data_IF_717174107296
#
_entry.id   IF_717174107296
#
_cell.length_a   1.000
_cell.length_b   1.000
_cell.length_c   1.000
_cell.angle_alpha   90.00
_cell.angle_beta   90.00
_cell.angle_gamma   90.00
#
_symmetry.space_group_name_H-M   'P 1'
#
loop_
_entity.id
_entity.type
_entity.pdbx_description
1 polymer ?
#
# COMPACT_ATOMS: atom_id res chain seq x y z
N UNK A 1 2.10 17.34 3.44
CA UNK A 1 1.87 17.91 5.06
C UNK A 1 2.25 19.82 5.50
N UNK A 2 3.38 19.61 5.13
CA UNK A 2 3.85 21.16 5.44
C UNK A 2 3.09 21.97 4.50
N UNK A 3 3.20 22.34 3.36
CA UNK A 3 2.31 23.04 2.67
C UNK A 3 0.70 23.42 2.89
N UNK A 4 0.50 21.98 3.32
CA UNK A 4 -1.27 22.20 4.03
C UNK A 4 -1.11 22.98 5.12
N UNK A 5 0.14 22.85 6.33
CA UNK A 5 0.54 23.16 7.38
C UNK A 5 0.59 24.63 7.26
N UNK A 6 1.30 25.04 6.69
CA UNK A 6 1.42 26.27 5.85
C UNK A 6 -0.17 27.45 5.28
N UNK A 7 -0.69 26.45 4.32
CA UNK A 7 -1.90 26.93 3.78
C UNK A 7 -2.92 27.52 5.08
N UNK A 8 -3.20 26.70 5.88
CA UNK A 8 -4.11 26.44 6.99
C UNK A 8 -3.43 27.81 7.99
N UNK A 9 -2.15 28.00 8.16
CA UNK A 9 -1.66 29.08 8.85
C UNK A 9 -2.30 30.47 8.23
N UNK A 10 -1.84 30.60 7.17
CA UNK A 10 -2.19 31.25 6.35
C UNK A 10 -3.70 32.47 6.11
N UNK A 11 -4.32 31.27 5.92
CA UNK A 11 -5.86 31.36 5.82
C UNK A 11 -6.49 31.89 6.98
N UNK A 12 -6.10 31.44 8.73
CA UNK A 12 -6.27 31.76 9.66
C UNK A 12 -5.84 33.05 10.27
N UNK A 13 -4.52 33.30 9.66
CA UNK A 13 -4.01 34.90 9.38
C UNK A 13 -4.69 35.99 9.26
N UNK A 14 -5.03 35.57 7.51
CA UNK A 14 -5.82 36.49 7.05
C UNK A 14 -7.10 36.91 7.55
N UNK A 15 -7.77 35.47 7.89
CA UNK A 15 -9.25 36.02 8.56
C UNK A 15 -9.16 36.46 9.62
N UNK A 16 -8.00 36.53 10.48
CA UNK A 16 -7.86 37.13 11.74
C UNK A 16 -7.64 38.54 11.71
N UNK A 17 -6.69 39.09 10.47
CA UNK A 17 -6.61 40.52 10.09
C UNK A 17 -7.98 41.00 9.95
N UNK A 18 -8.63 39.97 9.14
CA UNK A 18 -10.33 40.90 8.74
C UNK A 18 -10.74 41.14 9.78
N UNK A 19 -11.06 40.29 10.62
CA UNK A 19 -11.81 40.32 11.83
C UNK A 19 -11.43 41.29 12.83
N UNK A 20 -10.40 41.78 12.99
CA UNK A 20 -9.27 42.62 13.70
C UNK A 20 -10.16 43.84 12.75
N UNK A 21 -9.86 44.40 12.00
CA UNK A 21 -10.16 45.43 10.69
C UNK A 21 -12.08 45.53 11.05
N UNK A 22 -12.67 44.58 11.04
CA UNK A 22 -13.86 45.42 11.48
C UNK A 22 -14.18 45.16 12.81
N UNK A 23 -13.31 44.78 14.26
CA UNK A 23 -13.35 45.10 15.50
C UNK A 23 -13.56 46.74 15.26
N UNK A 24 -12.09 46.94 14.74
CA UNK A 24 -11.71 48.26 15.10
C UNK A 24 -12.57 49.08 14.60
N UNK A 25 -12.91 49.01 12.96
CA UNK A 25 -14.07 49.80 12.66
C UNK A 25 -15.10 50.27 13.22
N UNK A 26 -15.99 49.18 13.79
CA UNK A 26 -16.91 48.86 14.30
C UNK A 26 -16.66 49.60 16.33
N UNK A 27 -15.86 49.57 16.39
CA UNK A 27 -15.17 49.85 18.12
C UNK A 27 -14.71 51.77 17.73
N UNK A 28 -14.35 51.82 16.58
CA UNK A 28 -13.98 53.50 16.69
C UNK A 28 -15.40 54.14 16.38
N UNK A 29 -16.37 53.65 16.06
CA UNK A 29 -17.69 54.25 15.64
C UNK A 29 -18.43 54.25 17.09
N UNK A 30 -18.30 53.83 18.33
CA UNK A 30 -18.60 53.51 19.31
C UNK A 30 -18.48 54.65 20.56
N UNK A 31 -17.00 54.53 20.30
CA UNK A 31 -16.45 55.58 21.76
C UNK A 31 -14.91 56.02 22.02
N UNK A 32 -14.41 56.57 21.19
CA UNK A 32 -13.13 57.85 22.33
C UNK A 32 -13.26 57.04 23.78
N UNK A 33 -12.30 56.11 23.51
CA UNK A 33 -11.49 55.63 25.56
C UNK A 33 -10.79 54.19 25.32
N UNK A 34 -9.96 54.74 25.78
CA UNK A 34 -9.29 53.60 26.23
C UNK A 34 -8.80 51.59 25.46
N UNK A 35 -8.05 52.19 24.75
CA UNK A 35 -6.98 50.45 24.36
C UNK A 35 -5.86 50.32 24.81
N UNK A 36 -5.45 50.09 26.12
CA UNK A 36 -4.52 49.53 26.60
C UNK A 36 -4.30 47.66 26.70
N UNK A 37 -4.67 47.30 25.46
CA UNK A 37 -4.10 45.81 25.44
C UNK A 37 -3.10 45.55 24.66
N UNK A 38 -1.98 44.54 25.31
CA UNK A 38 -1.23 44.20 24.33
C UNK A 38 -1.36 44.19 23.07
N UNK A 39 -0.84 44.22 21.56
CA UNK A 39 -1.38 44.21 20.47
C UNK A 39 -1.38 42.65 20.21
N UNK A 40 -0.49 41.70 21.03
CA UNK A 40 -0.73 40.47 21.04
C UNK A 40 -1.96 39.89 22.00
N UNK A 41 -2.10 39.86 22.96
CA UNK A 41 -3.39 39.35 23.88
C UNK A 41 -5.00 39.65 22.66
N UNK A 42 -4.52 41.18 21.73
CA UNK A 42 -5.71 41.71 21.07
C UNK A 42 -6.10 40.62 19.83
N UNK A 43 -4.84 40.16 19.11
CA UNK A 43 -4.91 39.33 17.91
C UNK A 43 -4.85 38.19 18.15
N UNK A 44 -4.54 37.40 19.90
CA UNK A 44 -4.71 36.07 20.21
C UNK A 44 -6.19 35.87 20.33
N UNK A 45 -7.23 36.96 21.13
CA UNK A 45 -8.55 36.89 21.23
C UNK A 45 -9.49 36.70 19.94
N UNK A 46 -8.44 37.87 19.12
CA UNK A 46 -9.40 37.76 17.38
C UNK A 46 -9.32 36.47 16.81
N UNK A 47 -7.60 35.59 16.85
CA UNK A 47 -7.89 34.84 16.08
C UNK A 47 -8.71 33.61 16.79
N UNK A 48 -9.15 33.59 18.05
CA UNK A 48 -9.71 32.24 18.48
C UNK A 48 -11.18 32.49 18.31
N UNK A 49 -11.40 33.97 18.56
CA UNK A 49 -12.95 34.37 17.81
C UNK A 49 -12.60 33.46 16.12
N UNK A 50 -12.09 34.01 15.38
CA UNK A 50 -11.89 33.92 14.35
C UNK A 50 -12.10 32.28 14.18
N UNK A 51 -11.37 31.11 14.59
CA UNK A 51 -11.48 29.72 14.66
C UNK A 51 -12.59 29.66 15.55
N UNK A 52 -13.76 29.82 16.29
CA UNK A 52 -14.51 29.73 16.89
C UNK A 52 -15.75 29.75 16.13
N UNK A 53 -15.79 30.62 15.25
CA UNK A 53 -16.57 30.85 13.95
C UNK A 53 -16.55 30.34 12.70
N UNK A 54 -14.96 29.85 11.86
CA UNK A 54 -15.13 28.60 11.13
C UNK A 54 -15.21 27.40 11.55
N UNK A 55 -15.71 27.07 12.95
CA UNK A 55 -15.88 25.62 13.48
C UNK A 55 -17.72 26.34 13.36
N UNK A 56 -17.90 27.00 13.36
CA UNK A 56 -19.52 27.43 13.42
C UNK A 56 -20.31 27.31 14.95
N UNK A 57 -18.98 27.88 15.64
CA UNK A 57 -19.50 28.18 17.69
C UNK A 57 -19.62 29.47 17.45
N UNK A 58 -19.25 30.56 16.26
CA UNK A 58 -19.55 31.98 16.45
C UNK A 58 -20.90 32.54 17.21
N UNK A 59 -20.87 33.35 17.95
CA UNK A 59 -22.38 34.32 18.36
C UNK A 59 -22.31 35.33 17.49
N UNK A 60 -23.66 35.76 17.60
CA UNK A 60 -24.21 36.54 16.55
C UNK A 60 -24.36 37.74 17.38
N UNK A 61 -22.94 38.83 17.09
CA UNK A 61 -22.93 40.04 17.66
C UNK A 61 -24.22 40.99 17.33
N UNK A 62 -25.13 40.85 16.72
CA UNK A 62 -25.93 41.63 16.19
C UNK A 62 -25.97 42.61 15.43
N UNK A 63 -24.89 43.08 15.03
CA UNK A 63 -23.96 44.01 14.51
C UNK A 63 -23.84 43.85 12.94
N UNK A 64 -24.82 43.81 11.97
CA UNK A 64 -24.72 43.50 10.57
C UNK A 64 -23.33 43.17 9.89
N UNK A 65 -22.45 44.20 10.50
CA UNK A 65 -21.49 44.32 9.84
C UNK A 65 -20.33 42.91 10.35
N UNK A 66 -20.59 42.66 11.58
CA UNK A 66 -20.01 41.57 12.39
C UNK A 66 -20.55 40.12 11.88
N UNK A 67 -21.62 40.08 11.55
CA UNK A 67 -22.39 39.03 11.28
C UNK A 67 -22.68 38.63 10.09
N UNK A 68 -22.31 39.41 9.45
CA UNK A 68 -22.04 39.33 7.55
C UNK A 68 -20.79 38.34 7.46
N UNK A 69 -19.77 39.38 8.30
CA UNK A 69 -18.49 38.79 7.98
C UNK A 69 -18.37 37.23 8.80
N UNK A 70 -18.82 36.94 10.08
CA UNK A 70 -19.08 35.75 10.55
C UNK A 70 -19.44 34.86 9.19
N UNK A 71 -20.97 35.05 8.88
CA UNK A 71 -21.32 33.55 8.11
C UNK A 71 -20.10 33.76 6.51
N UNK A 72 -19.34 34.60 6.41
CA UNK A 72 -18.34 34.65 5.37
C UNK A 72 -17.23 33.76 5.60
N UNK A 73 -16.68 33.62 7.05
CA UNK A 73 -16.07 32.82 7.77
C UNK A 73 -16.43 31.45 7.97
N UNK A 74 -17.56 31.03 8.07
CA UNK A 74 -18.25 29.56 8.42
C UNK A 74 -18.35 29.30 6.97
N UNK A 75 -18.46 29.92 5.79
CA UNK A 75 -18.41 29.30 4.36
C UNK A 75 -16.87 28.67 4.44
N UNK A 76 -15.86 29.89 4.21
CA UNK A 76 -14.45 29.61 4.10
C UNK A 76 -13.88 28.15 5.13
N UNK A 77 -14.54 28.20 6.30
CA UNK A 77 -14.29 27.48 7.33
C UNK A 77 -14.80 25.87 6.97
N UNK A 78 -15.90 25.91 6.00
CA UNK A 78 -16.37 24.70 5.58
C UNK A 78 -15.51 23.81 4.75
N UNK A 79 -15.19 24.57 3.81
CA UNK A 79 -14.74 24.67 2.19
C UNK A 79 -13.02 24.34 3.42
N UNK A 80 -12.57 24.93 3.75
CA UNK A 80 -11.13 24.30 4.38
C UNK A 80 -11.56 23.51 4.93
N UNK A 81 -12.07 22.78 6.14
CA UNK A 81 -12.27 21.81 6.60
C UNK A 81 -12.05 20.26 5.47
N UNK A 82 -12.87 20.44 4.59
CA UNK A 82 -13.17 19.62 2.97
C UNK A 82 -12.17 19.21 2.58
N UNK A 83 -11.08 20.31 2.74
CA UNK A 83 -9.61 20.46 1.84
C UNK A 83 -8.59 20.07 2.29
N UNK A 84 -8.48 20.07 4.28
CA UNK A 84 -8.12 19.43 5.12
C UNK A 84 -8.22 17.70 5.26
N UNK A 85 -10.03 17.48 5.19
CA UNK A 85 -9.97 16.08 5.32
C UNK A 85 -9.60 14.79 3.99
N UNK A 86 -9.98 15.70 2.88
CA UNK A 86 -9.61 15.07 1.46
C UNK A 86 -7.95 14.54 1.35
N UNK A 87 -6.87 16.00 2.21
CA UNK A 87 -5.68 15.28 2.29
C UNK A 87 -5.06 14.46 2.89
N UNK A 88 -5.85 14.62 4.27
CA UNK A 88 -5.74 13.61 5.14
C UNK A 88 -5.92 11.88 4.81
N UNK A 89 -7.12 11.99 3.62
CA UNK A 89 -7.51 10.80 3.34
C UNK A 89 -6.55 10.40 2.08
N UNK A 90 -6.09 11.20 1.37
CA UNK A 90 -4.84 10.86 0.66
C UNK A 90 -3.73 10.62 1.02
N UNK A 91 -3.35 11.04 2.14
CA UNK A 91 -1.87 10.80 2.54
C UNK A 91 -2.26 9.84 3.53
N UNK A 92 -3.62 9.03 4.28
CA UNK A 92 -3.78 7.72 4.89
C UNK A 92 -3.67 6.18 3.31
N UNK A 93 -4.18 6.98 2.44
CA UNK A 93 -4.29 5.88 1.21
C UNK A 93 -2.68 5.51 0.72
N UNK A 94 -2.18 7.00 0.46
CA UNK A 94 -0.92 6.66 0.13
C UNK A 94 0.38 6.32 1.20
N UNK A 95 -0.37 6.34 2.22
CA UNK A 95 0.71 5.81 3.91
C UNK A 95 0.22 3.69 3.81
N UNK A 96 -1.12 3.82 3.38
CA UNK A 96 -1.45 2.02 2.96
C UNK A 96 -0.98 1.77 1.86
N UNK A 97 -0.32 2.56 0.85
CA UNK A 97 0.25 1.73 -0.43
C UNK A 97 1.61 0.97 0.76
N UNK A 98 1.89 0.40 1.49
CA UNK A 98 2.82 -0.36 1.75
C UNK A 98 2.78 -2.00 1.27
N UNK A 99 3.59 -2.12 0.67
CA UNK A 99 3.70 -4.03 0.32
C UNK A 99 2.94 -5.23 1.33
N UNK A 100 3.07 -4.65 2.61
CA UNK A 100 2.69 -5.31 3.97
C UNK A 100 1.49 -5.17 4.62
N UNK A 101 0.79 -3.89 3.93
CA UNK A 101 -0.36 -3.84 3.80
C UNK A 101 -1.18 -4.29 2.77
N UNK A 102 -0.88 -4.36 1.66
CA UNK A 102 -1.83 -4.98 0.64
C UNK A 102 -1.46 -6.89 0.26
N UNK A 103 -0.09 -6.66 0.84
CA UNK A 103 -0.28 -8.51 1.31
C UNK A 103 -1.28 -9.08 2.40
N UNK A 104 -1.58 -7.94 3.62
CA UNK A 104 -2.23 -8.61 4.45
C UNK A 104 -4.05 -8.61 3.96
N UNK A 105 -4.17 -7.55 3.00
CA UNK A 105 -5.37 -7.39 2.40
C UNK A 105 -5.91 -8.77 1.82
N UNK A 106 -4.72 -8.98 1.02
CA UNK A 106 -5.16 -9.79 -0.41
C UNK A 106 -5.16 -11.31 0.75
N UNK A 107 -3.88 -11.53 2.12
CA UNK A 107 -4.14 -12.79 2.94
C UNK A 107 -5.76 -12.83 3.31
N UNK A 108 -6.27 -11.95 3.62
CA UNK A 108 -7.60 -11.73 4.27
C UNK A 108 -8.93 -12.11 3.78
N UNK A 109 -8.45 -11.58 2.04
CA UNK A 109 -9.69 -12.34 1.22
C UNK A 109 -9.60 -13.49 0.61
N UNK A 110 -8.07 -14.22 0.64
CA UNK A 110 -8.10 -15.06 0.47
C UNK A 110 -8.67 -16.06 2.22
N UNK A 111 -8.29 -16.01 3.34
CA UNK A 111 -9.01 -16.53 3.80
C UNK A 111 -10.57 -16.42 3.98
N UNK A 112 -10.91 -15.19 4.18
CA UNK A 112 -12.68 -15.25 3.67
C UNK A 112 -12.93 -16.37 2.35
N UNK A 113 -12.34 -16.59 1.16
CA UNK A 113 -12.35 -17.48 0.08
C UNK A 113 -12.64 -18.67 0.55
N UNK A 114 -11.72 -19.03 1.61
CA UNK A 114 -11.17 -20.40 1.98
C UNK A 114 -12.51 -20.66 2.95
N UNK A 115 -13.11 -19.74 3.60
CA UNK A 115 -13.95 -20.15 4.83
C UNK A 115 -15.17 -20.38 4.00
N UNK A 116 -15.90 -19.55 3.05
CA UNK A 116 -16.80 -19.88 1.77
C UNK A 116 -16.65 -20.99 1.12
N UNK A 117 -15.60 -21.90 1.21
CA UNK A 117 -15.18 -23.02 0.38
C UNK A 117 -15.32 -24.10 1.21
N UNK A 118 -16.00 -23.76 2.85
CA UNK A 118 -15.40 -25.06 3.72
C UNK A 118 -14.64 -25.73 3.94
N UNK A 119 -13.08 -24.96 3.63
CA UNK A 119 -12.02 -26.01 3.27
C UNK A 119 -11.29 -26.31 5.05
N UNK A 120 -11.31 -27.70 5.00
CA UNK A 120 -10.55 -28.25 6.23
C UNK A 120 -9.38 -27.18 7.47
N UNK A 121 -9.47 -26.97 8.30
CA UNK A 121 -8.44 -25.90 8.93
C UNK A 121 -6.95 -26.28 8.73
N UNK A 122 -6.38 -27.83 8.55
CA UNK A 122 -5.29 -28.20 8.35
C UNK A 122 -5.04 -27.39 6.74
N UNK A 123 -6.03 -27.64 5.71
CA UNK A 123 -5.49 -27.43 4.33
C UNK A 123 -5.61 -25.63 4.40
N UNK A 124 -6.13 -25.14 5.00
CA UNK A 124 -6.22 -23.81 5.09
C UNK A 124 -4.62 -23.17 5.89
N UNK A 125 -4.27 -23.96 6.97
CA UNK A 125 -3.14 -23.56 7.42
C UNK A 125 -1.51 -24.10 6.62
N UNK A 126 -1.94 -24.82 5.34
CA UNK A 126 -0.79 -25.06 4.66
C UNK A 126 -0.92 -24.07 3.03
N UNK A 127 -2.14 -23.53 2.77
CA UNK A 127 -2.73 -22.56 2.27
C UNK A 127 -1.89 -21.29 2.50
N UNK A 128 -1.96 -20.79 3.76
CA UNK A 128 -1.42 -19.89 4.80
C UNK A 128 0.15 -20.29 4.69
N UNK A 129 0.79 -20.71 5.21
CA UNK A 129 2.04 -21.14 5.04
C UNK A 129 2.84 -21.20 3.75
N UNK A 130 2.26 -21.63 2.84
CA UNK A 130 2.36 -21.70 0.95
C UNK A 130 2.35 -20.10 0.95
N UNK A 131 1.56 -18.67 0.97
CA UNK A 131 1.39 -17.69 0.95
C UNK A 131 2.87 -16.84 1.40
N UNK A 132 2.59 -17.38 2.87
CA UNK A 132 3.67 -16.65 4.03
C UNK A 132 5.02 -16.42 3.11
N UNK A 133 5.40 -18.33 3.28
CA UNK A 133 6.67 -18.21 2.24
C UNK A 133 6.67 -17.39 1.29
N UNK A 134 6.46 -17.73 0.33
CA UNK A 134 6.73 -16.67 -1.06
C UNK A 134 6.37 -15.06 -0.82
N UNK A 135 5.84 -14.68 0.11
CA UNK A 135 6.11 -13.76 0.74
C UNK A 135 7.56 -13.10 1.47
N UNK A 136 7.72 -14.04 2.05
CA UNK A 136 9.35 -13.60 2.92
C UNK A 136 10.18 -13.87 1.57
N UNK A 137 10.36 -14.63 1.09
CA UNK A 137 11.46 -15.48 -0.38
C UNK A 137 11.32 -13.94 -1.59
N UNK A 138 10.08 -13.93 -1.51
CA UNK A 138 9.94 -12.82 -3.08
C UNK A 138 9.34 -11.41 -3.18
N UNK A 139 8.91 -11.03 -1.77
CA UNK A 139 8.52 -9.69 -1.72
C UNK A 139 7.23 -9.59 -2.48
N UNK A 140 6.70 -10.54 -3.10
CA UNK A 140 5.44 -10.63 -4.09
C UNK A 140 4.16 -11.50 -3.38
N UNK A 141 3.02 -10.79 -3.72
CA UNK A 141 2.16 -11.05 -3.11
C UNK A 141 1.13 -12.18 -4.11
N UNK A 142 1.17 -13.25 -4.52
CA UNK A 142 0.48 -14.18 -5.87
C UNK A 142 1.09 -13.82 -6.75
N UNK A 143 1.44 -14.78 -8.02
CA UNK A 143 1.56 -14.83 -9.08
C UNK A 143 3.12 -14.20 -9.60
N UNK A 144 3.52 -13.24 -8.46
CA UNK A 144 4.89 -12.13 -8.47
C UNK A 144 5.41 -11.57 -10.13
N UNK A 145 6.32 -13.21 -10.49
CA UNK A 145 6.92 -13.03 -11.44
C UNK A 145 5.99 -13.84 -12.95
N UNK A 146 4.79 -14.35 -12.85
CA UNK A 146 4.00 -14.70 -14.29
C UNK A 146 3.16 -13.63 -13.93
N UNK A 147 2.84 -13.01 -13.02
CA UNK A 147 1.93 -11.68 -12.92
C UNK A 147 2.70 -10.44 -13.56
N UNK A 148 4.05 -10.64 -13.40
CA UNK A 148 4.71 -9.03 -13.97
C UNK A 148 5.29 -8.99 -15.56
N UNK A 149 5.40 -10.91 -15.75
CA UNK A 149 5.75 -10.95 -17.13
C UNK A 149 4.25 -10.80 -18.02
N UNK A 150 3.11 -11.30 -17.55
CA UNK A 150 2.11 -10.94 -18.19
C UNK A 150 1.45 -9.57 -18.44
N UNK A 151 2.30 -8.55 -17.66
CA UNK A 151 1.47 -7.38 -18.39
C UNK A 151 3.31 -6.61 -19.29
N UNK A 152 3.54 -7.37 -19.20
CA UNK A 152 5.03 -6.69 -20.17
C UNK A 152 4.42 -7.48 -22.03
N UNK A 153 5.06 -6.42 -23.12
CA UNK A 153 5.32 -6.37 -23.99
C UNK A 153 6.06 -8.05 -24.50
N UNK A 154 5.80 -8.83 -25.42
CA UNK A 154 6.27 -10.42 -25.58
C UNK A 154 8.00 -10.68 -25.59
N UNK A 155 8.37 -9.43 -26.47
CA UNK A 155 10.16 -9.17 -26.27
C UNK A 155 10.69 -9.12 -24.91
N UNK A 156 9.66 -8.03 -23.99
CA UNK A 156 10.24 -7.21 -22.95
C UNK A 156 10.52 -8.59 -22.02
N UNK A 157 9.27 -9.56 -21.94
CA UNK A 157 9.02 -10.54 -20.69
C UNK A 157 10.06 -11.77 -21.50
N UNK A 158 10.97 -11.61 -22.69
CA UNK A 158 11.58 -12.72 -23.15
C UNK A 158 12.43 -12.08 -22.64
N UNK A 159 13.24 -11.13 -23.04
CA UNK A 159 14.47 -10.77 -22.09
C UNK A 159 14.16 -10.23 -20.61
N UNK A 160 13.18 -10.51 -19.60
CA UNK A 160 13.42 -10.84 -18.02
C UNK A 160 13.28 -12.50 -17.73
N UNK A 161 12.74 -13.36 -18.42
CA UNK A 161 12.94 -14.38 -18.51
C UNK A 161 14.42 -15.02 -18.98
N UNK A 162 15.04 -14.35 -19.78
CA UNK A 162 16.15 -14.45 -20.07
C UNK A 162 17.61 -14.22 -18.81
N UNK A 163 17.14 -13.12 -18.43
CA UNK A 163 17.81 -12.38 -17.52
C UNK A 163 18.01 -13.02 -16.14
N UNK A 164 16.44 -14.06 -15.49
CA UNK A 164 16.28 -14.49 -14.30
C UNK A 164 16.95 -16.29 -14.83
N UNK A 165 16.43 -16.33 -15.97
CA UNK A 165 16.83 -18.87 -15.94
C UNK A 165 17.70 -18.49 -16.86
N UNK A 166 18.75 -18.00 -17.66
CA UNK A 166 19.73 -18.37 -18.64
C UNK A 166 20.87 -18.75 -17.85
N UNK A 167 21.07 -18.19 -16.37
CA UNK A 167 22.34 -18.86 -15.70
C UNK A 167 21.57 -20.35 -15.66
N UNK A 168 20.06 -20.93 -14.79
CA UNK A 168 19.93 -21.88 -14.71
C UNK A 168 20.01 -23.29 -15.37
N UNK A 169 19.47 -22.67 -17.08
CA UNK A 169 19.30 -23.72 -18.25
C UNK A 169 21.01 -24.08 -18.67
N UNK A 170 21.87 -22.95 -18.37
CA UNK A 170 23.42 -23.21 -18.97
C UNK A 170 24.44 -24.26 -17.71
N UNK A 171 23.56 -24.19 -16.78
CA UNK A 171 24.31 -24.97 -15.93
C UNK A 171 23.93 -26.73 -15.86
N UNK A 172 23.27 -26.74 -17.07
CA UNK A 172 23.15 -28.04 -17.14
C UNK A 172 24.03 -28.76 -18.47
N UNK A 173 25.41 -29.95 -18.03
CA UNK A 173 25.57 -30.29 -18.60
C UNK A 173 25.21 -31.08 -19.77
N UNK A 174 23.91 -31.54 -20.04
CA UNK A 174 23.10 -32.28 -20.82
C UNK A 174 23.21 -31.04 -21.89
N UNK A 175 22.90 -29.75 -21.96
CA UNK A 175 22.91 -28.51 -22.58
C UNK A 175 23.97 -28.03 -23.18
N UNK A 176 24.95 -28.35 -22.75
CA UNK A 176 26.16 -27.62 -23.54
C UNK A 176 26.92 -27.15 -24.93
N UNK A 177 25.98 -28.50 -25.26
CA UNK A 177 26.73 -28.77 -26.76
C UNK A 177 25.10 -28.49 -28.14
N UNK A 178 24.11 -27.53 -26.96
CA UNK A 178 22.84 -27.46 -28.10
C UNK A 178 22.98 -25.58 -28.32
N UNK A 179 22.01 -25.39 -30.08
CA UNK A 179 22.38 -23.90 -30.07
C UNK A 179 21.43 -23.09 -29.04
N UNK A 180 22.31 -21.86 -28.90
CA UNK A 180 21.52 -20.58 -28.28
C UNK A 180 20.25 -20.57 -28.22
N UNK A 181 19.74 -20.72 -29.28
CA UNK A 181 18.26 -20.82 -30.06
C UNK A 181 17.20 -21.49 -28.89
N UNK A 182 17.75 -22.62 -28.86
CA UNK A 182 17.27 -24.05 -27.83
C UNK A 182 17.13 -23.61 -26.68
N UNK A 183 18.44 -22.97 -26.61
CA UNK A 183 18.88 -22.51 -24.74
C UNK A 183 17.56 -21.83 -24.28
N UNK A 184 17.50 -20.65 -25.50
CA UNK A 184 16.09 -19.33 -25.13
C UNK A 184 14.86 -20.48 -25.61
N UNK A 185 14.80 -20.95 -26.28
CA UNK A 185 13.13 -21.84 -26.12
C UNK A 185 13.34 -22.65 -24.78
N UNK A 186 13.99 -22.77 -24.17
CA UNK A 186 13.58 -23.95 -23.07
C UNK A 186 13.60 -22.33 -21.54
N UNK A 187 14.24 -21.51 -21.96
CA UNK A 187 13.83 -20.20 -20.99
C UNK A 187 12.76 -20.12 -20.93
N UNK A 188 11.90 -19.69 -22.20
CA UNK A 188 10.40 -19.42 -22.27
C UNK A 188 9.25 -20.09 -22.33
N UNK A 189 9.44 -21.29 -21.83
CA UNK A 189 8.89 -22.19 -21.63
C UNK A 189 9.11 -23.30 -19.87
N UNK A 190 9.98 -22.17 -19.47
CA UNK A 190 9.78 -22.73 -17.75
C UNK A 190 8.74 -21.88 -17.38
N UNK A 191 8.33 -22.60 -16.61
CA UNK A 191 7.23 -22.24 -15.36
C UNK A 191 7.61 -22.03 -14.01
N UNK A 192 8.14 -21.13 -13.01
CA UNK A 192 8.14 -21.01 -11.73
C UNK A 192 7.22 -21.90 -11.14
N UNK A 193 7.82 -22.72 -10.06
CA UNK A 193 7.11 -23.05 -8.94
C UNK A 193 7.71 -23.67 -7.56
N UNK A 194 6.65 -23.45 -6.81
CA UNK A 194 7.52 -23.42 -5.38
C UNK A 194 6.46 -24.23 -4.42
N UNK A 195 7.12 -25.32 -3.56
CA UNK A 195 7.09 -26.25 -3.29
C UNK A 195 7.77 -26.34 -1.46
N UNK A 196 6.58 -26.15 -0.73
CA UNK A 196 6.81 -26.01 0.52
C UNK A 196 7.69 -27.35 1.43
N UNK A 197 8.70 -27.21 2.52
CA UNK A 197 8.96 -28.42 2.90
C UNK A 197 8.11 -29.40 3.08
N UNK A 198 8.62 -30.91 2.90
CA UNK A 198 7.50 -32.23 2.98
C UNK A 198 6.51 -32.03 1.59
N UNK A 199 6.19 -31.28 0.98
CA UNK A 199 5.47 -31.11 -0.23
C UNK A 199 6.67 -32.22 -0.95
N UNK A 200 5.10 -33.19 -2.11
CA UNK A 200 5.61 -33.78 -2.80
C UNK A 200 6.02 -33.30 -4.40
N UNK A 201 7.20 -33.64 -4.86
CA UNK A 201 7.50 -33.01 -6.17
C UNK A 201 7.13 -34.29 -7.58
N UNK A 202 7.75 -35.46 -7.04
CA UNK A 202 7.10 -36.00 -8.18
C UNK A 202 6.89 -37.52 -7.40
N UNK A 203 5.81 -38.59 -7.82
CA UNK A 203 5.72 -39.75 -7.32
C UNK A 203 6.42 -41.25 -8.12
N UNK A 204 7.15 -42.10 -7.65
CA UNK A 204 7.36 -42.94 -8.73
C UNK A 204 5.97 -43.69 -9.25
N UNK A 205 6.19 -43.83 -9.55
CA UNK A 205 4.44 -44.73 -10.78
C UNK A 205 4.09 -43.84 -11.56
N UNK A 206 3.93 -42.78 -11.45
CA UNK A 206 3.14 -41.80 -12.28
C UNK A 206 4.00 -41.77 -13.61
N UNK A 207 2.95 -40.63 -14.56
CA UNK A 207 3.82 -40.56 -15.70
C UNK A 207 4.14 -39.48 -15.79
N UNK A 208 5.76 -39.19 -16.38
CA UNK A 208 5.67 -38.12 -16.13
C UNK A 208 5.77 -37.36 -17.52
N UNK A 209 5.14 -36.06 -17.34
CA UNK A 209 4.85 -35.26 -18.40
C UNK A 209 5.67 -34.17 -18.87
N UNK A 210 6.64 -33.74 -17.60
CA UNK A 210 7.22 -32.76 -17.46
C UNK A 210 8.68 -32.44 -16.79
N UNK A 211 9.86 -32.32 -16.99
CA UNK A 211 11.03 -32.32 -15.94
C UNK A 211 10.94 -31.08 -15.30
N UNK A 212 11.63 -31.27 -13.98
CA UNK A 212 11.90 -30.34 -13.23
C UNK A 212 12.90 -30.11 -13.20
N UNK A 213 13.85 -28.25 -13.32
CA UNK A 213 15.14 -28.04 -12.62
C UNK A 213 14.83 -27.18 -11.53
N UNK A 214 16.14 -27.46 -10.62
CA UNK A 214 16.00 -26.84 -9.14
C UNK A 214 16.90 -25.34 -9.24
N UNK A 215 16.07 -24.44 -9.44
CA UNK A 215 16.44 -23.03 -9.03
C UNK A 215 17.33 -22.57 -7.66
N UNK A 216 16.54 -22.77 -6.59
CA UNK A 216 16.76 -22.85 -5.00
C UNK A 216 16.24 -23.77 -4.61
N UNK A 217 16.84 -24.41 -3.12
CA UNK A 217 16.68 -25.39 -2.30
C UNK A 217 17.14 -26.74 -2.71
N UNK A 218 16.73 -27.76 -2.14
CA UNK A 218 17.12 -29.07 -2.19
C UNK A 218 16.11 -29.91 -2.05
N UNK A 219 16.21 -30.94 -3.12
CA UNK A 219 15.13 -32.22 -2.77
C UNK A 219 15.87 -33.07 -2.13
N UNK A 220 14.73 -33.96 -1.70
CA UNK A 220 15.39 -35.48 -1.10
C UNK A 220 14.60 -36.38 -1.81
N UNK A 221 15.20 -37.55 -1.73
CA UNK A 221 14.61 -38.95 -2.40
C UNK A 221 14.53 -39.75 -1.26
N UNK A 222 12.90 -39.93 -1.41
CA UNK A 222 12.52 -40.66 -0.11
C UNK A 222 12.44 -42.19 -0.60
N UNK A 223 12.94 -43.23 -0.70
CA UNK A 223 12.26 -44.64 -0.47
C UNK A 223 11.78 -45.12 0.11
N UNK A 224 10.20 -44.92 0.33
CA UNK A 224 9.65 -45.83 1.22
C UNK A 224 9.72 -47.04 1.32
N UNK A 225 9.26 -48.48 2.29
CA UNK A 225 9.28 -49.55 2.25
C UNK A 225 8.32 -50.33 2.01
N UNK A 226 7.47 -49.13 0.67
CA UNK A 226 6.35 -49.88 0.08
C UNK A 226 7.23 -49.41 -1.48
N UNK A 227 6.15 -49.86 -2.47
CA UNK A 227 7.72 -50.11 -3.95
C UNK A 227 7.83 -48.72 -4.33
N UNK A 228 6.81 -47.36 -4.06
CA UNK A 228 7.09 -46.21 -4.29
C UNK A 228 8.03 -45.15 -4.05
N UNK A 229 8.92 -45.04 -4.29
CA UNK A 229 10.07 -43.60 -4.23
C UNK A 229 9.35 -42.41 -4.77
N UNK A 230 9.49 -41.47 -3.45
CA UNK A 230 9.16 -39.87 -3.92
C UNK A 230 10.30 -39.39 -3.37
N UNK A 231 10.09 -37.78 -4.42
CA UNK A 231 11.07 -36.99 -3.97
C UNK A 231 10.46 -35.71 -3.52
N UNK A 232 10.72 -35.16 -2.47
CA UNK A 232 10.61 -34.55 -0.87
C UNK A 232 11.19 -32.86 -1.39
N UNK A 233 10.21 -32.07 -1.29
CA UNK A 233 11.45 -30.76 -0.77
C UNK A 233 11.69 -30.91 0.78
N UNK A 234 12.90 -29.86 0.54
CA UNK A 234 13.15 -29.79 2.43
C UNK A 234 13.90 -28.17 2.75
N UNK A 235 13.54 -27.81 3.69
CA UNK A 235 13.23 -26.91 4.40
C UNK A 235 14.88 -26.88 4.94
N UNK A 236 16.03 -25.41 4.54
CA UNK A 236 17.81 -25.13 4.66
C UNK A 236 17.10 -24.59 6.66
N UNK A 237 17.64 -25.35 7.41
CA UNK A 237 18.08 -24.88 8.88
C UNK A 237 19.36 -24.09 8.91
#
# INVERSE_FOLDING_TARGET
>A
MLKMLTLTAIIAHYCACGWHYIVFDVVFTEREDSVTSSLVAAYLSDTMHVLLNMIGNGKASGVAAKDGYSIILLLIGILHFAYVIDNISMLIATANYSPGVEYERKMQALVSKMDRMELPHELQGCIHQYHEHLWKEYDTTIGGIIEFTHDLTRPLALEVGLCRYMNLVVRVPFWSDCNPGFMSAVVLNLHPRVYLPDDYVARKGEIGTEFFMIHRGVIIERQFDSPTGLLLARSHS
#
